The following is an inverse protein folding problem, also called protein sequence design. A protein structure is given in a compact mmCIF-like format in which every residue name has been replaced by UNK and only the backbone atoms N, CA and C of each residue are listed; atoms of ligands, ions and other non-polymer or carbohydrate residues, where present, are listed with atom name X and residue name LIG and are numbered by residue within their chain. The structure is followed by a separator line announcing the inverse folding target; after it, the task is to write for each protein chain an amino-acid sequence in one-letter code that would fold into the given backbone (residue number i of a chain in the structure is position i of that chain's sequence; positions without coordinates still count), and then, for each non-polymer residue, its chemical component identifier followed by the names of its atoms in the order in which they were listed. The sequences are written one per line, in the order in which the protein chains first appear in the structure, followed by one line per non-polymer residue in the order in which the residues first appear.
data_IF_917315245861
#
_entry.id   IF_917315245861
#
_cell.length_a   1.000
_cell.length_b   1.000
_cell.length_c   1.000
_cell.angle_alpha   90.00
_cell.angle_beta   90.00
_cell.angle_gamma   90.00
#
_symmetry.space_group_name_H-M   'P 1'
#
loop_
_entity.id
_entity.type
_entity.pdbx_description
1 polymer ?
#
# COMPACT_ATOMS: atom_id res chain seq x y z
N UNK A 1 7.05 -24.83 15.19
CA UNK A 1 5.57 -24.91 15.51
C UNK A 1 4.83 -25.32 14.21
N UNK A 2 3.94 -25.94 14.42
CA UNK A 2 3.00 -26.41 12.76
C UNK A 2 2.20 -25.58 12.33
N UNK A 3 2.48 -24.00 12.36
CA UNK A 3 1.43 -22.95 11.93
C UNK A 3 2.23 -22.57 10.46
N UNK A 4 1.35 -21.60 10.01
CA UNK A 4 1.12 -21.60 8.65
C UNK A 4 2.13 -20.39 8.47
N UNK A 5 3.17 -19.73 7.97
CA UNK A 5 4.39 -18.88 7.93
C UNK A 5 4.25 -18.47 6.36
N UNK A 6 4.53 -17.23 6.25
CA UNK A 6 4.75 -16.52 4.88
C UNK A 6 6.07 -15.23 4.90
N UNK A 7 6.06 -14.88 3.95
CA UNK A 7 7.70 -13.72 3.95
C UNK A 7 7.40 -13.10 4.64
N UNK A 8 6.37 -12.14 5.40
CA UNK A 8 6.21 -11.15 6.13
C UNK A 8 6.72 -12.00 7.73
N UNK A 9 6.31 -13.25 8.07
CA UNK A 9 6.88 -13.96 9.38
C UNK A 9 7.95 -14.11 9.59
N UNK A 10 8.94 -13.99 8.33
CA UNK A 10 10.63 -14.25 7.53
C UNK A 10 11.14 -12.62 8.35
N UNK A 11 10.41 -11.69 7.80
CA UNK A 11 10.82 -10.49 8.43
C UNK A 11 10.73 -10.35 9.99
N UNK A 12 9.76 -10.44 10.50
CA UNK A 12 9.22 -10.42 11.61
C UNK A 12 10.27 -11.18 12.68
N UNK A 13 10.35 -12.50 12.37
CA UNK A 13 11.44 -13.34 12.86
C UNK A 13 12.88 -13.12 13.29
N UNK A 14 13.39 -11.73 12.34
CA UNK A 14 14.88 -11.33 12.62
C UNK A 14 14.65 -10.03 13.67
N UNK A 15 13.83 -9.28 14.21
CA UNK A 15 13.10 -8.70 15.48
C UNK A 15 13.08 -9.04 16.46
N UNK A 16 11.86 -10.39 16.35
CA UNK A 16 11.83 -11.21 17.08
C UNK A 16 12.86 -11.82 17.82
N UNK A 17 13.69 -12.13 17.11
CA UNK A 17 15.09 -12.80 17.35
C UNK A 17 16.52 -11.74 18.11
N UNK A 18 16.40 -10.68 17.41
CA UNK A 18 17.04 -9.61 18.23
C UNK A 18 16.85 -9.29 19.58
N UNK A 19 15.30 -9.51 19.73
CA UNK A 19 14.77 -9.20 20.95
C UNK A 19 14.72 -10.65 21.88
N UNK A 20 15.30 -11.49 21.77
CA UNK A 20 15.38 -12.78 22.44
C UNK A 20 14.16 -13.57 22.65
N UNK A 21 12.99 -13.10 21.86
CA UNK A 21 11.73 -13.74 21.74
C UNK A 21 11.53 -14.81 20.98
N UNK A 22 12.91 -15.52 20.03
CA UNK A 22 12.82 -16.76 19.22
C UNK A 22 14.18 -16.76 19.50
N UNK A 23 14.93 -18.42 19.29
CA UNK A 23 16.11 -18.79 19.15
C UNK A 23 16.66 -18.79 17.63
N UNK A 24 17.83 -18.86 17.21
CA UNK A 24 18.13 -18.76 15.83
C UNK A 24 18.47 -19.61 15.11
N UNK A 25 17.72 -21.27 15.68
CA UNK A 25 17.13 -22.12 15.18
C UNK A 25 15.59 -22.14 14.83
N UNK A 26 14.73 -21.34 15.20
CA UNK A 26 13.45 -21.13 15.17
C UNK A 26 13.09 -20.18 13.99
N UNK A 27 14.42 -18.92 14.52
CA UNK A 27 14.65 -18.10 12.99
C UNK A 27 14.51 -18.65 11.56
N UNK A 28 15.89 -19.45 11.74
CA UNK A 28 16.04 -20.26 10.42
C UNK A 28 14.83 -20.96 9.75
N UNK A 29 14.27 -22.24 10.92
CA UNK A 29 13.22 -22.77 10.28
C UNK A 29 11.75 -21.47 9.31
N UNK A 30 11.61 -20.51 10.15
CA UNK A 30 10.65 -19.64 9.64
C UNK A 30 10.77 -19.47 8.46
N UNK A 31 12.14 -19.08 8.27
CA UNK A 31 13.05 -18.51 7.05
C UNK A 31 13.04 -19.28 5.57
N UNK A 32 13.21 -20.92 6.00
CA UNK A 32 13.34 -22.00 5.24
C UNK A 32 11.96 -22.26 4.89
N UNK A 33 10.83 -21.83 5.20
CA UNK A 33 9.60 -22.93 5.37
C UNK A 33 8.53 -21.55 4.38
N UNK A 34 8.99 -20.28 4.79
CA UNK A 34 8.17 -18.92 4.24
C UNK A 34 7.68 -18.79 3.28
N UNK A 35 8.47 -19.38 2.08
CA UNK A 35 8.82 -19.37 0.65
C UNK A 35 8.53 -20.86 -0.26
N UNK A 36 6.80 -21.48 0.02
CA UNK A 36 7.23 -23.20 -0.29
C UNK A 36 7.20 -23.29 -1.99
N UNK A 37 7.30 -22.09 -3.01
CA UNK A 37 7.15 -22.41 -4.18
C UNK A 37 7.03 -21.27 -4.92
N UNK A 38 6.93 -20.77 -6.39
CA UNK A 38 6.31 -20.31 -6.93
C UNK A 38 4.88 -18.98 -6.87
N UNK A 39 5.21 -18.34 -7.07
CA UNK A 39 4.42 -17.13 -7.27
C UNK A 39 4.34 -15.50 -6.27
N UNK A 40 3.40 -14.75 -6.44
CA UNK A 40 3.92 -13.40 -5.41
C UNK A 40 3.58 -13.41 -3.93
N UNK A 41 3.34 -12.78 -3.08
CA UNK A 41 3.63 -13.01 -1.92
C UNK A 41 2.02 -13.21 -1.64
N UNK A 42 1.44 -14.07 -0.75
CA UNK A 42 -0.08 -14.46 -0.47
C UNK A 42 -0.89 -13.10 -0.02
N UNK A 43 -0.50 -12.55 0.81
CA UNK A 43 -1.01 -11.23 2.16
C UNK A 43 -1.63 -10.56 0.52
N UNK A 44 -2.55 -9.53 1.08
CA UNK A 44 -2.97 -8.53 0.30
C UNK A 44 -1.65 -7.14 0.12
N UNK A 45 -0.69 -7.77 -0.07
CA UNK A 45 0.44 -6.90 -0.26
C UNK A 45 0.37 -6.05 -2.08
N UNK A 46 1.45 -5.26 -2.78
CA UNK A 46 1.02 -4.61 -3.69
C UNK A 46 0.96 -5.18 -4.59
N UNK A 47 1.63 -6.40 -4.62
CA UNK A 47 1.54 -7.89 -5.80
C UNK A 47 -0.12 -7.97 -6.34
N UNK A 48 -0.69 -8.77 -4.95
CA UNK A 48 -1.99 -8.92 -5.14
C UNK A 48 -3.06 -7.73 -5.28
N UNK A 49 -2.94 -6.80 -4.51
CA UNK A 49 -3.35 -5.48 -4.60
C UNK A 49 -3.73 -4.69 -6.18
N UNK A 50 -2.64 -4.98 -6.53
CA UNK A 50 -1.87 -4.66 -8.01
C UNK A 50 -2.93 -5.31 -9.38
N UNK A 51 -2.68 -6.60 -8.72
CA UNK A 51 -3.11 -8.12 -9.97
C UNK A 51 -4.54 -7.31 -9.58
N UNK A 52 -5.53 -7.06 -8.48
CA UNK A 52 -6.92 -7.12 -8.16
C UNK A 52 -7.05 -5.80 -9.12
N UNK A 53 -6.04 -4.34 -9.31
CA UNK A 53 -6.84 -3.42 -9.84
C UNK A 53 -6.35 -3.55 -11.25
N UNK A 54 -5.44 -4.73 -11.99
CA UNK A 54 -6.11 -4.50 -13.17
C UNK A 54 -6.85 -5.62 -13.22
N UNK A 55 -7.31 -6.34 -13.13
CA UNK A 55 -8.71 -6.86 -13.34
C UNK A 55 -10.08 -6.57 -12.89
N UNK A 56 -10.15 -5.44 -12.17
CA UNK A 56 -11.26 -4.52 -12.28
C UNK A 56 -10.91 -3.14 -12.77
N UNK A 57 -9.81 -2.59 -13.47
CA UNK A 57 -10.17 -1.49 -14.76
C UNK A 57 -10.10 -2.57 -15.99
N UNK A 58 -10.30 -3.76 -15.76
CA UNK A 58 -10.62 -4.62 -17.26
C UNK A 58 -9.35 -4.71 -17.86
N UNK A 59 -8.25 -4.78 -17.33
CA UNK A 59 -7.02 -4.89 -18.20
C UNK A 59 -6.28 -6.31 -18.23
N UNK A 60 -7.16 -7.11 -16.96
CA UNK A 60 -6.80 -8.38 -17.14
C UNK A 60 -8.51 -9.30 -17.06
N UNK A 61 -7.89 -10.61 -17.53
CA UNK A 61 -9.08 -11.62 -17.67
C UNK A 61 -10.05 -11.67 -15.97
N UNK A 62 -11.40 -12.02 -15.81
CA UNK A 62 -11.62 -12.48 -15.02
C UNK A 62 -10.78 -13.77 -14.29
N UNK A 63 -10.85 -13.62 -12.99
CA UNK A 63 -9.68 -14.41 -11.78
C UNK A 63 -8.34 -14.03 -11.95
N UNK A 64 -7.96 -13.67 -13.10
CA UNK A 64 -6.76 -13.32 -13.15
C UNK A 64 -5.62 -12.93 -12.13
N UNK A 65 -6.43 -12.50 -10.92
CA UNK A 65 -5.42 -12.07 -9.88
C UNK A 65 -5.29 -12.59 -8.88
N UNK A 66 -6.38 -13.78 -8.57
CA UNK A 66 -7.13 -14.71 -7.55
C UNK A 66 -6.42 -15.92 -7.65
N UNK A 67 -6.10 -16.58 -9.36
CA UNK A 67 -5.54 -17.45 -8.99
C UNK A 67 -4.55 -18.07 -9.27
N UNK A 68 -3.69 -18.94 -7.90
CA UNK A 68 -2.42 -19.28 -7.37
C UNK A 68 -1.70 -19.69 -8.36
N UNK A 69 -0.47 -19.26 -8.39
CA UNK A 69 0.71 -19.97 -9.34
C UNK A 69 0.77 -20.53 -10.05
N UNK A 70 0.81 -21.58 -8.96
CA UNK A 70 0.67 -23.19 -9.30
C UNK A 70 -0.64 -24.40 -9.52
N UNK A 71 -1.50 -23.71 -10.13
CA UNK A 71 -3.10 -24.06 -10.07
C UNK A 71 -3.01 -24.36 -11.69
N UNK A 72 -3.74 -25.07 -11.93
CA UNK A 72 -3.87 -25.60 -13.79
C UNK A 72 -4.22 -24.34 -14.07
N UNK A 73 -5.54 -23.79 -13.54
CA UNK A 73 -6.23 -22.49 -14.33
C UNK A 73 -5.36 -21.44 -14.87
N UNK A 74 -4.37 -21.61 -14.53
CA UNK A 74 -3.37 -20.14 -14.70
C UNK A 74 -2.81 -20.66 -15.91
N UNK A 75 -2.18 -21.60 -16.17
CA UNK A 75 -2.18 -22.12 -17.85
C UNK A 75 -2.63 -21.79 -18.28
N UNK A 76 -4.31 -22.37 -18.17
CA UNK A 76 -5.11 -22.21 -18.66
C UNK A 76 -5.73 -20.83 -19.17
N UNK A 77 -5.63 -19.96 -18.40
CA UNK A 77 -5.92 -18.70 -18.75
C UNK A 77 -4.85 -18.12 -19.87
N UNK A 78 -3.58 -18.37 -19.56
CA UNK A 78 -2.22 -18.29 -20.43
C UNK A 78 -2.88 -18.58 -21.80
N UNK A 79 -3.54 -19.77 -21.99
CA UNK A 79 -3.69 -20.17 -23.67
C UNK A 79 -4.93 -19.48 -23.82
N UNK A 80 -6.15 -18.84 -23.29
CA UNK A 80 -7.15 -18.40 -23.73
C UNK A 80 -6.82 -16.91 -24.08
N UNK A 81 -5.93 -16.40 -23.27
CA UNK A 81 -5.33 -15.04 -23.53
C UNK A 81 -5.24 -14.73 -24.96
N UNK A 82 -4.57 -15.74 -25.68
CA UNK A 82 -4.27 -15.33 -27.35
C UNK A 82 -5.92 -14.62 -28.04
N UNK A 83 -6.79 -15.94 -27.40
CA UNK A 83 -8.17 -15.87 -28.29
C UNK A 83 -8.51 -14.26 -28.11
N UNK A 84 -8.36 -13.81 -26.44
CA UNK A 84 -9.36 -12.20 -26.33
C UNK A 84 -8.52 -11.47 -26.87
N UNK A 85 -7.27 -11.11 -27.25
CA UNK A 85 -6.42 -10.38 -27.84
C UNK A 85 -6.62 -10.28 -29.51
N UNK A 86 -6.90 -11.52 -30.04
CA UNK A 86 -7.20 -11.42 -31.55
C UNK A 86 -8.59 -10.48 -31.53
N UNK A 87 -9.59 -11.13 -30.36
CA UNK A 87 -11.42 -9.99 -30.33
C UNK A 87 -10.77 -8.78 -30.19
N UNK A 88 -9.96 -8.51 -29.48
CA UNK A 88 -9.60 -6.51 -29.09
C UNK A 88 -8.70 -6.16 -30.40
N UNK A 89 -7.78 -6.61 -31.22
CA UNK A 89 -7.38 -6.57 -32.05
C UNK A 89 -8.40 -6.43 -33.62
N UNK A 90 -9.58 -7.20 -33.40
CA UNK A 90 -10.11 -7.10 -34.30
C UNK A 90 -11.54 -6.20 -34.57
N UNK A 91 -11.98 -5.86 -33.25
CA UNK A 91 -12.51 -4.88 -32.78
C UNK A 91 -11.83 -3.09 -32.45
N UNK A 92 -10.91 -3.33 -32.63
CA UNK A 92 -9.74 -2.38 -32.47
C UNK A 92 -9.89 -1.68 -30.89
N UNK A 93 -10.70 -2.47 -30.00
CA UNK A 93 -10.09 -2.20 -28.77
C UNK A 93 -9.13 -1.69 -28.04
N UNK A 94 -9.04 -0.82 -27.84
CA UNK A 94 -7.01 -0.43 -27.21
C UNK A 94 -7.33 0.01 -25.95
N UNK A 95 -6.07 0.04 -24.38
CA UNK A 95 -6.07 0.45 -23.47
C UNK A 95 -6.76 1.49 -22.99
N UNK A 96 -7.11 2.83 -23.71
CA UNK A 96 -7.25 4.03 -23.88
C UNK A 96 -9.09 3.66 -23.58
N UNK A 97 -9.44 2.80 -24.70
CA UNK A 97 -10.92 2.50 -24.20
C UNK A 97 -11.45 1.35 -23.33
N UNK A 98 -10.82 1.05 -22.33
CA UNK A 98 -10.65 0.19 -21.36
C UNK A 98 -10.58 1.14 -19.95
N UNK A 99 -9.32 1.57 -19.84
CA UNK A 99 -8.46 2.34 -18.60
C UNK A 99 -9.78 3.63 -18.97
N UNK A 100 -10.53 4.35 -17.92
CA UNK A 100 -11.11 5.46 -18.13
C UNK A 100 -11.15 5.63 -16.52
N UNK A 101 -11.49 6.98 -16.44
CA UNK A 101 -11.69 7.28 -15.20
C UNK A 101 -12.98 6.96 -14.15
N UNK A 102 -13.69 6.24 -14.58
CA UNK A 102 -14.65 5.30 -13.85
C UNK A 102 -13.88 4.19 -13.38
N UNK A 103 -13.21 3.42 -14.62
CA UNK A 103 -12.81 2.15 -14.39
C UNK A 103 -11.51 2.63 -12.85
N UNK A 104 -10.95 3.88 -13.36
CA UNK A 104 -9.85 4.12 -11.84
C UNK A 104 -10.49 4.11 -10.52
N UNK A 105 -11.67 4.46 -10.67
CA UNK A 105 -12.33 5.01 -9.62
C UNK A 105 -13.18 3.45 -8.86
N UNK A 106 -13.23 2.62 -9.51
CA UNK A 106 -13.86 1.13 -9.40
C UNK A 106 -12.69 0.53 -8.64
N UNK A 107 -11.62 0.66 -9.59
CA UNK A 107 -10.03 0.20 -8.95
C UNK A 107 -9.42 0.94 -7.38
N UNK A 108 -10.08 2.17 -7.02
CA UNK A 108 -9.49 2.48 -5.92
C UNK A 108 -10.81 1.93 -4.92
N UNK A 109 -12.09 1.70 -4.89
CA UNK A 109 -12.99 1.18 -4.58
C UNK A 109 -12.74 -0.09 -3.92
N UNK A 110 -12.35 -0.96 -5.35
CA UNK A 110 -11.76 -2.36 -4.96
C UNK A 110 -10.58 -2.22 -4.07
N UNK A 111 -9.79 -1.76 -3.64
CA UNK A 111 -8.15 -1.29 -2.82
C UNK A 111 -8.88 -1.29 -2.17
N UNK A 112 -10.08 -0.68 -1.62
CA UNK A 112 -10.43 -0.44 0.36
C UNK A 112 -11.26 -0.88 0.24
N UNK A 113 -12.31 -2.26 -0.61
CA UNK A 113 -12.96 -3.37 0.07
C UNK A 113 -11.84 -4.55 0.59
N UNK A 114 -10.64 -4.57 -0.54
CA UNK A 114 -9.43 -5.67 0.07
C UNK A 114 -9.32 -5.22 0.86
N UNK A 115 -8.82 -3.80 1.40
CA UNK A 115 -7.51 -3.51 2.45
C UNK A 115 -6.16 -3.56 1.63
N UNK A 116 -6.11 -3.45 0.60
CA UNK A 116 -5.08 -3.04 -0.21
C UNK A 116 -3.74 -2.01 0.24
N UNK A 117 -2.49 -2.57 -0.79
CA UNK A 117 -1.50 -1.81 -0.35
C UNK A 117 -1.95 -0.40 -0.77
N UNK A 118 -1.03 0.71 -0.05
CA UNK A 118 -0.65 1.90 -0.09
C UNK A 118 -0.20 2.44 -1.21
N UNK A 119 1.03 1.77 -1.56
CA UNK A 119 1.37 1.70 -3.49
C UNK A 119 0.40 1.81 -4.79
N UNK A 120 -0.85 1.25 -4.23
CA UNK A 120 -2.20 1.34 -5.02
C UNK A 120 -1.96 2.86 -5.52
N UNK A 121 -1.96 3.78 -4.76
CA UNK A 121 -2.09 5.52 -4.91
C UNK A 121 -1.01 5.87 -5.41
N UNK A 122 0.09 5.36 -5.73
CA UNK A 122 1.42 5.93 -6.87
C UNK A 122 0.96 5.20 -8.26
N UNK A 123 0.73 3.73 -8.01
CA UNK A 123 0.85 3.13 -9.24
C UNK A 123 -0.73 3.57 -10.08
N UNK A 124 -1.91 3.83 -9.55
CA UNK A 124 -3.21 4.65 -9.95
C UNK A 124 -2.75 6.06 -10.61
N UNK A 125 -2.22 6.82 -9.88
CA UNK A 125 -1.82 8.07 -10.79
C UNK A 125 -1.26 8.25 -11.71
N UNK A 126 0.10 7.26 -11.85
CA UNK A 126 1.03 6.78 -13.03
C UNK A 126 0.32 6.43 -14.09
N UNK A 127 -0.90 5.19 -13.96
CA UNK A 127 -1.43 4.64 -14.54
C UNK A 127 -2.81 5.66 -15.34
N UNK A 128 -2.96 6.95 -14.71
CA UNK A 128 -3.74 7.61 -14.89
C UNK A 128 -3.30 8.98 -15.83
N UNK A 129 -1.67 9.40 -15.30
CA UNK A 129 -0.64 9.63 -16.17
C UNK A 129 -0.69 9.15 -17.39
N UNK A 130 -0.80 8.20 -17.88
CA UNK A 130 -0.01 7.20 -19.16
C UNK A 130 -1.32 7.33 -20.09
N UNK A 131 -2.79 7.22 -19.43
CA UNK A 131 -3.91 7.31 -20.51
C UNK A 131 -4.63 9.08 -20.35
N UNK A 132 -3.72 10.04 -19.77
CA UNK A 132 -4.04 11.23 -19.42
C UNK A 132 -5.64 11.50 -19.43
N UNK A 133 -5.76 10.71 -17.92
CA UNK A 133 -6.85 10.48 -17.27
C UNK A 133 -6.44 11.75 -15.59
N UNK A 134 -7.06 12.59 -15.81
CA UNK A 134 -7.25 12.97 -14.64
C UNK A 134 -7.80 12.47 -13.23
N UNK A 135 -6.21 12.47 -12.30
CA UNK A 135 -6.48 11.50 -11.37
C UNK A 135 -5.45 12.66 -10.23
N UNK A 136 -6.01 13.03 -8.78
CA UNK A 136 -5.48 13.59 -8.12
C UNK A 136 -5.33 12.68 -6.64
N UNK A 137 -4.33 12.78 -6.05
CA UNK A 137 -4.46 11.93 -4.22
C UNK A 137 -5.46 12.21 -3.63
N UNK A 138 -5.97 13.14 -3.54
CA UNK A 138 -7.44 13.85 -2.89
C UNK A 138 -8.66 12.96 -3.39
N UNK A 139 -8.64 12.50 -4.79
CA UNK A 139 -9.87 11.53 -5.37
C UNK A 139 -9.79 10.42 -4.85
N UNK A 140 -8.46 9.64 -3.99
CA UNK A 140 -8.26 8.23 -3.32
C UNK A 140 -9.39 8.42 -2.20
N UNK A 141 -9.19 9.82 -1.57
CA UNK A 141 -10.10 9.99 -0.16
C UNK A 141 -11.68 10.17 -0.17
N UNK A 142 -12.08 11.01 -1.39
CA UNK A 142 -13.51 10.62 -1.33
C UNK A 142 -13.74 9.65 -1.68
N UNK A 143 -13.31 8.70 -2.56
CA UNK A 143 -13.50 7.13 -2.78
C UNK A 143 -13.51 6.46 -1.01
N UNK A 144 -12.30 6.62 -0.59
CA UNK A 144 -12.24 6.98 0.79
C UNK A 144 -13.17 6.20 1.37
N UNK A 145 -13.78 7.46 1.76
CA UNK A 145 -15.07 8.24 2.81
C UNK A 145 -16.48 7.45 2.46
N UNK A 146 -16.73 6.72 1.45
CA UNK A 146 -18.05 6.30 0.84
C UNK A 146 -17.66 4.56 0.96
N UNK A 147 -16.61 4.10 0.72
CA UNK A 147 -16.30 2.74 0.33
C UNK A 147 -16.35 1.89 1.83
N UNK A 148 -16.57 1.22 2.10
CA UNK A 148 -16.55 -0.22 3.61
C UNK A 148 -15.11 -1.02 2.99
N UNK A 149 -14.51 -1.30 4.43
CA UNK A 149 -13.46 -1.95 4.08
C UNK A 149 -14.18 -3.45 4.51
N UNK A 150 -13.72 -4.56 3.78
CA UNK A 150 -15.14 -6.06 3.75
C UNK A 150 -13.72 -7.26 3.98
N UNK A 151 -12.45 -7.29 3.66
CA UNK A 151 -12.11 -8.46 3.34
C UNK A 151 -11.00 -8.79 4.46
N UNK A 152 -11.33 -9.75 5.10
CA UNK A 152 -10.35 -10.13 5.97
C UNK A 152 -8.81 -10.97 5.78
N UNK A 153 -8.41 -9.86 5.16
CA UNK A 153 -6.78 -10.19 4.39
C UNK A 153 -5.95 -9.81 5.39
N UNK A 154 -4.69 -10.98 4.86
CA UNK A 154 -2.89 -10.43 5.76
C UNK A 154 -2.85 -9.33 4.65
N UNK A 155 -2.28 -7.85 5.46
CA UNK A 155 -1.69 -8.07 6.64
C UNK A 155 -2.79 -7.76 8.25
N UNK A 156 -4.04 -7.21 7.80
CA UNK A 156 -4.90 -6.79 8.20
C UNK A 156 -5.52 -7.56 8.88
N UNK A 157 -6.08 -8.37 8.17
CA UNK A 157 -6.89 -9.46 8.39
C UNK A 157 -6.47 -10.88 8.44
N UNK A 158 -6.80 -12.19 8.38
CA UNK A 158 -6.43 -13.65 8.80
C UNK A 158 -6.16 -14.10 7.98
N UNK A 159 -6.94 -13.77 6.50
CA UNK A 159 -7.02 -14.82 5.38
C UNK A 159 -5.62 -14.15 4.18
N UNK A 160 -5.56 -15.03 2.82
CA UNK A 160 -4.93 -14.74 1.84
C UNK A 160 -5.06 -14.23 0.65
N UNK A 161 -4.61 -14.30 -0.34
CA UNK A 161 -5.55 -14.25 -1.83
C UNK A 161 -5.94 -15.51 -2.08
N UNK A 162 -5.42 -17.05 -2.00
CA UNK A 162 -5.71 -17.94 -2.00
C UNK A 162 -7.12 -18.28 -1.31
N UNK A 163 -7.51 -17.90 -0.02
CA UNK A 163 -8.43 -18.09 0.29
C UNK A 163 -9.84 -17.20 -0.28
N UNK A 164 -9.70 -15.74 -0.74
CA UNK A 164 -10.02 -15.29 -1.57
C UNK A 164 -10.50 -15.73 -2.85
N UNK A 165 -9.92 -16.35 -3.32
CA UNK A 165 -9.80 -17.20 -4.65
C UNK A 165 -10.71 -18.59 -4.18
N UNK A 166 -10.46 -19.11 -3.45
CA UNK A 166 -11.79 -20.10 -2.94
C UNK A 166 -12.90 -19.66 -2.73
N UNK A 167 -12.98 -18.98 -2.06
CA UNK A 167 -14.54 -17.77 -2.00
C UNK A 167 -14.92 -17.54 -3.26
N UNK A 168 -14.51 -17.42 -4.65
CA UNK A 168 -15.20 -16.94 -5.76
C UNK A 168 -14.48 -15.74 -6.40
N UNK A 169 -13.48 -15.58 -5.67
CA UNK A 169 -12.14 -14.69 -6.20
C UNK A 169 -12.86 -13.10 -6.15
N UNK A 170 -12.15 -12.31 -6.77
CA UNK A 170 -12.01 -10.84 -7.92
C UNK A 170 -13.36 -10.70 -8.04
N UNK A 171 -14.10 -11.87 -9.01
CA UNK A 171 -15.34 -11.41 -10.21
C UNK A 171 -16.40 -11.93 -8.74
N UNK A 172 -16.70 -12.84 -7.86
CA UNK A 172 -17.34 -12.93 -7.28
C UNK A 172 -18.00 -11.78 -6.20
N UNK A 173 -16.66 -11.26 -5.57
CA UNK A 173 -16.51 -9.78 -4.98
C UNK A 173 -17.21 -9.30 -6.22
N UNK A 174 -16.56 -8.43 -6.98
CA UNK A 174 -17.28 -7.52 -7.88
C UNK A 174 -19.33 -7.94 -8.29
N UNK A 175 -19.46 -8.83 -8.21
CA UNK A 175 -20.75 -9.06 -8.57
C UNK A 175 -21.67 -9.08 -7.40
N UNK A 176 -20.83 -8.71 -6.03
CA UNK A 176 -21.11 -8.95 -4.84
C UNK A 176 -21.56 -6.92 -4.47
N UNK A 177 -20.97 -6.41 -4.98
CA UNK A 177 -20.58 -5.09 -5.09
C UNK A 177 -21.29 -4.38 -5.85
N UNK A 178 -21.81 -4.95 -7.22
CA UNK A 178 -22.61 -4.72 -8.44
C UNK A 178 -23.58 -4.74 -7.97
N UNK A 179 -24.11 -6.03 -7.49
CA UNK A 179 -25.72 -5.62 -6.95
C UNK A 179 -26.57 -4.92 -5.79
N UNK A 180 -25.50 -5.02 -4.94
CA UNK A 180 -25.63 -4.18 -3.52
C UNK A 180 -25.27 -2.98 -3.21
N UNK A 181 -24.21 -2.50 -4.27
CA UNK A 181 -24.36 -1.17 -4.01
C UNK A 181 -23.90 -0.33 -5.30
N UNK A 182 -24.15 0.73 -5.29
CA UNK A 182 -23.83 1.92 -5.97
C UNK A 182 -22.20 2.14 -6.29
N UNK A 183 -21.17 1.42 -5.49
CA UNK A 183 -19.95 1.75 -5.29
C UNK A 183 -19.13 1.39 -6.78
N UNK A 184 -19.70 0.29 -7.68
CA UNK A 184 -19.16 0.19 -9.08
C UNK A 184 -20.01 0.48 -10.04
N UNK A 185 -19.18 1.07 -11.19
CA UNK A 185 -20.21 1.33 -12.46
C UNK A 185 -19.47 -0.08 -13.33
N UNK A 186 -20.66 -0.96 -13.87
CA UNK A 186 -20.50 -1.97 -14.02
C UNK A 186 -20.40 -1.82 -15.72
N UNK A 187 -20.84 -1.10 -16.71
CA UNK A 187 -20.72 -0.21 -17.69
C UNK A 187 -19.27 -0.45 -18.48
N UNK A 188 -18.30 -0.74 -17.41
CA UNK A 188 -16.87 -0.04 -18.22
C UNK A 188 -16.62 -1.13 -19.07
N UNK A 189 -15.79 -1.10 -20.45
CA UNK A 189 -15.16 -1.84 -21.03
C UNK A 189 -13.96 -3.00 -20.60
N UNK A 190 -13.71 -4.38 -20.86
CA UNK A 190 -12.45 -4.78 -20.54
C UNK A 190 -11.97 -5.27 -21.52
N UNK A 191 -11.00 -6.23 -21.67
CA UNK A 191 -10.32 -7.11 -22.31
C UNK A 191 -10.92 -8.21 -22.81
N UNK A 192 -11.92 -8.72 -22.20
CA UNK A 192 -12.93 -9.76 -22.93
C UNK A 192 -14.00 -9.06 -24.15
N UNK A 193 -14.00 -7.74 -24.30
CA UNK A 193 -14.49 -7.36 -25.36
C UNK A 193 -16.43 -7.10 -24.90
N UNK A 194 -16.08 -7.44 -23.29
CA UNK A 194 -17.29 -7.47 -22.80
C UNK A 194 -17.32 -6.38 -22.09
N UNK A 195 -18.88 -5.56 -21.69
CA UNK A 195 -18.81 -4.79 -20.35
C UNK A 195 -18.28 -5.62 -18.91
N UNK A 196 -18.20 -4.66 -17.73
CA UNK A 196 -17.84 -5.44 -15.84
C UNK A 196 -18.82 -6.23 -15.63
N UNK A 197 -20.14 -5.47 -16.00
CA UNK A 197 -21.60 -5.96 -15.42
C UNK A 197 -21.58 -7.63 -16.54
N UNK A 198 -21.38 -7.83 -17.68
CA UNK A 198 -21.59 -8.26 -18.90
C UNK A 198 -20.71 -9.95 -18.37
N UNK A 199 -19.27 -9.85 -18.12
CA UNK A 199 -18.60 -10.62 -17.28
C UNK A 199 -19.00 -11.52 -15.96
N UNK A 200 -19.98 -10.87 -15.35
CA UNK A 200 -20.46 -10.82 -14.17
C UNK A 200 -21.40 -11.37 -14.17
N UNK A 201 -22.23 -11.65 -15.17
CA UNK A 201 -23.69 -12.40 -15.04
C UNK A 201 -23.59 -13.83 -14.82
N UNK A 202 -22.39 -14.39 -15.38
CA UNK A 202 -22.52 -15.92 -15.21
C UNK A 202 -22.03 -16.54 -14.18
N UNK A 203 -20.87 -15.38 -13.01
CA UNK A 203 -19.99 -15.59 -11.64
C UNK A 203 -21.45 -16.05 -10.79
N UNK A 204 -20.92 -16.82 -9.89
CA UNK A 204 -21.74 -16.78 -8.29
C UNK A 204 -21.25 -15.87 -7.43
N UNK A 205 -22.18 -15.01 -7.14
CA UNK A 205 -21.56 -14.32 -5.82
C UNK A 205 -21.33 -14.75 -4.73
N UNK A 206 -20.93 -13.53 -4.09
CA UNK A 206 -20.38 -14.09 -2.50
C UNK A 206 -22.15 -14.69 -1.78
N UNK A 207 -21.38 -15.38 -1.20
CA UNK A 207 -22.77 -15.71 -0.02
C UNK A 207 -22.08 -15.64 1.31
N UNK A 208 -23.05 -15.64 2.52
CA UNK A 208 -22.71 -15.02 3.63
C UNK A 208 -23.74 -15.77 4.22
N UNK A 209 -23.65 -16.84 5.60
CA UNK A 209 -24.22 -17.20 6.77
C UNK A 209 -23.10 -18.58 7.27
N UNK A 210 -24.04 -19.79 8.19
CA UNK A 210 -23.47 -20.66 8.56
C UNK A 210 -22.67 -21.65 7.29
N UNK A 211 -21.83 -22.12 6.88
CA UNK A 211 -21.20 -22.74 5.90
C UNK A 211 -20.57 -22.03 5.24
N UNK A 212 -21.04 -20.70 4.94
CA UNK A 212 -20.00 -19.93 3.98
C UNK A 212 -18.99 -18.80 4.17
N UNK A 213 -18.30 -19.13 3.14
CA UNK A 213 -17.03 -18.02 3.21
C UNK A 213 -16.99 -16.76 4.11
N UNK A 214 -15.79 -16.90 4.90
CA UNK A 214 -15.58 -15.83 5.84
C UNK A 214 -14.65 -14.70 5.60
N UNK A 215 -14.34 -15.01 4.25
CA UNK A 215 -13.01 -13.92 4.05
C UNK A 215 -13.27 -12.83 3.57
N UNK A 216 -14.60 -12.25 2.96
CA UNK A 216 -15.16 -11.13 3.08
C UNK A 216 -16.23 -10.92 3.50
N UNK A 217 -16.57 -9.84 4.59
CA UNK A 217 -17.50 -9.38 5.14
C UNK A 217 -18.77 -9.08 4.95
N UNK A 218 -20.22 -9.45 4.93
CA UNK A 218 -21.47 -8.62 4.13
C UNK A 218 -21.16 -6.71 4.23
N UNK A 219 -21.51 -6.33 3.92
CA UNK A 219 -21.68 -4.93 3.69
C UNK A 219 -21.96 -4.05 4.47
N UNK A 220 -22.91 -4.53 5.74
CA UNK A 220 -24.32 -4.34 6.62
C UNK A 220 -23.09 -4.65 7.66
N UNK A 221 -22.38 -4.98 7.71
CA UNK A 221 -21.42 -5.44 8.62
C UNK A 221 -19.67 -5.77 8.30
N UNK A 222 -19.43 -4.59 8.00
CA UNK A 222 -18.15 -4.04 7.53
C UNK A 222 -17.09 -4.39 8.54
N UNK A 223 -16.24 -4.58 8.10
CA UNK A 223 -14.64 -3.78 9.59
C UNK A 223 -14.33 -3.03 9.81
N UNK A 224 -14.94 -2.05 8.85
CA UNK A 224 -14.10 -0.72 8.74
C UNK A 224 -15.77 0.10 7.86
N UNK A 225 -16.87 0.46 8.37
CA UNK A 225 -17.50 1.75 7.15
C UNK A 225 -16.78 2.06 6.55
N UNK A 226 -15.97 2.81 6.41
CA UNK A 226 -14.65 3.81 5.22
C UNK A 226 -13.84 2.92 5.02
N UNK A 227 -12.93 3.19 3.84
CA UNK A 227 -11.63 2.66 3.22
C UNK A 227 -11.03 2.88 4.54
N UNK A 228 -9.87 1.70 4.49
CA UNK A 228 -8.30 2.01 5.29
C UNK A 228 -7.61 3.03 4.83
N UNK A 229 -7.48 2.79 3.36
CA UNK A 229 -6.72 4.21 2.57
C UNK A 229 -6.92 5.42 3.02
N UNK A 230 -5.84 6.26 3.38
CA UNK A 230 -6.24 7.20 4.41
C UNK A 230 -5.20 8.30 4.00
N UNK A 231 -5.53 9.69 3.49
CA UNK A 231 -4.75 10.24 2.59
C UNK A 231 -4.53 11.18 3.65
N UNK A 232 -3.12 11.90 4.67
CA UNK A 232 -3.30 12.38 5.53
C UNK A 232 -2.73 14.15 4.68
N UNK A 233 -2.78 15.12 5.74
CA UNK A 233 -2.53 16.72 5.29
C UNK A 233 -1.90 16.65 6.51
N UNK A 234 -1.25 18.61 6.65
CA UNK A 234 -0.86 18.84 7.65
C UNK A 234 0.33 19.73 7.81
N UNK A 235 0.90 20.42 8.19
CA UNK A 235 1.88 21.14 8.55
C UNK A 235 3.58 20.07 8.08
N UNK A 236 3.53 18.85 8.41
CA UNK A 236 4.33 17.84 8.41
C UNK A 236 4.46 17.46 6.47
N UNK A 237 3.11 17.38 6.51
CA UNK A 237 3.15 16.68 5.05
C UNK A 237 2.01 17.87 4.04
N UNK A 238 2.50 18.94 3.67
CA UNK A 238 1.83 19.66 3.34
C UNK A 238 0.94 19.38 1.80
N UNK A 239 1.74 18.61 0.90
CA UNK A 239 1.30 17.81 -0.22
C UNK A 239 0.58 16.49 -0.43
N UNK A 240 0.95 15.49 0.28
CA UNK A 240 0.06 14.58 1.25
C UNK A 240 1.22 13.76 1.97
N UNK A 241 0.62 12.49 2.58
CA UNK A 241 0.93 11.41 3.24
C UNK A 241 0.13 10.54 3.02
N UNK A 242 0.41 9.05 2.94
CA UNK A 242 -0.72 8.15 2.29
C UNK A 242 -0.72 7.31 3.66
N UNK A 243 -1.73 6.54 4.77
CA UNK A 243 -1.42 5.59 5.54
C UNK A 243 -2.51 4.59 5.20
N UNK A 244 -2.74 3.57 5.70
CA UNK A 244 -3.67 2.39 5.79
C UNK A 244 -3.72 2.60 7.44
N UNK A 245 -4.68 3.25 7.61
CA UNK A 245 -5.40 3.37 8.85
C UNK A 245 -7.53 2.61 9.16
N UNK A 246 -6.86 1.29 9.55
CA UNK A 246 -8.03 0.15 9.99
C UNK A 246 -8.59 0.47 10.91
N UNK A 247 -8.42 1.74 11.95
CA UNK A 247 -8.88 1.97 13.11
C UNK A 247 -8.43 0.44 14.23
N UNK A 248 -8.28 -0.64 13.97
CA UNK A 248 -7.07 -1.39 15.15
C UNK A 248 -6.01 -1.00 15.67
N UNK A 249 -5.30 0.03 14.74
CA UNK A 249 -3.87 0.69 15.49
C UNK A 249 -4.52 2.46 16.68
N UNK A 250 -6.02 2.70 16.55
CA UNK A 250 -6.42 3.54 17.38
C UNK A 250 -6.62 4.80 16.42
N UNK A 251 -7.06 5.84 16.64
CA UNK A 251 -7.42 6.81 15.84
C UNK A 251 -6.70 8.24 16.20
N UNK A 252 -6.00 8.45 17.04
CA UNK A 252 -5.16 9.28 17.16
C UNK A 252 -3.79 8.85 18.25
N UNK A 253 -2.31 8.71 17.26
CA UNK A 253 -1.02 9.05 17.91
C UNK A 253 -0.61 10.11 18.40
N UNK A 254 0.14 10.13 19.54
CA UNK A 254 1.06 11.80 19.55
C UNK A 254 2.43 10.94 20.47
N UNK A 255 3.48 11.42 19.98
CA UNK A 255 4.69 11.03 20.29
C UNK A 255 5.98 11.90 20.23
N UNK A 256 7.13 11.71 20.58
CA UNK A 256 8.38 12.17 20.55
C UNK A 256 9.59 11.73 18.63
N UNK A 257 9.73 12.68 18.28
CA UNK A 257 10.27 11.95 16.90
C UNK A 257 11.79 11.54 17.18
N UNK A 258 11.99 10.62 16.16
CA UNK A 258 13.22 10.00 16.11
C UNK A 258 13.24 9.17 15.16
N UNK A 259 14.65 10.32 14.73
CA UNK A 259 14.53 10.65 13.29
C UNK A 259 16.14 10.03 12.51
N UNK A 260 16.07 9.55 11.51
CA UNK A 260 16.74 8.25 10.54
C UNK A 260 17.33 9.04 9.19
N UNK A 261 18.43 9.29 8.81
CA UNK A 261 18.55 9.70 7.60
C UNK A 261 18.99 8.27 6.96
N UNK A 262 19.89 7.50 7.30
CA UNK A 262 20.32 6.23 6.79
C UNK A 262 19.36 5.06 7.52
N UNK A 263 18.94 4.12 6.78
CA UNK A 263 17.97 3.14 7.26
C UNK A 263 18.97 1.98 8.12
N UNK A 264 20.43 2.43 8.19
CA UNK A 264 21.17 0.99 8.37
C UNK A 264 21.10 1.62 10.03
N UNK A 265 21.07 2.57 10.03
CA UNK A 265 21.44 3.52 11.48
C UNK A 265 20.46 3.23 12.29
N UNK A 266 18.92 2.71 11.93
CA UNK A 266 17.97 2.01 12.80
C UNK A 266 18.00 0.63 13.70
N UNK A 267 19.01 -0.68 12.99
CA UNK A 267 18.79 -1.29 13.14
C UNK A 267 19.58 -1.52 14.70
N UNK A 268 21.01 -0.75 14.92
CA UNK A 268 21.45 -0.65 15.69
C UNK A 268 21.22 0.22 16.71
N UNK A 269 20.05 1.08 16.58
CA UNK A 269 19.61 1.79 17.63
C UNK A 269 18.51 1.14 18.38
N UNK A 270 18.02 0.43 17.50
CA UNK A 270 16.86 -0.61 18.09
C UNK A 270 17.32 -1.96 19.25
N UNK A 271 18.68 -2.34 18.79
CA UNK A 271 19.51 -3.33 18.95
C UNK A 271 19.40 -2.40 20.97
N UNK A 272 20.25 -1.41 20.60
CA UNK A 272 20.35 -0.78 21.78
C UNK A 272 19.14 -0.19 22.71
N UNK A 273 18.32 -1.05 22.61
CA UNK A 273 16.87 0.10 22.90
C UNK A 273 16.66 1.08 22.97
N UNK A 274 17.29 1.77 22.26
CA UNK A 274 16.79 3.46 21.91
C UNK A 274 15.40 3.81 21.32
N UNK A 275 15.29 3.00 20.78
CA UNK A 275 13.64 3.30 20.34
C UNK A 275 12.36 2.69 21.31
N UNK A 276 11.25 3.51 22.10
CA UNK A 276 10.87 3.18 22.69
C UNK A 276 9.30 3.40 22.08
N UNK A 277 8.50 2.85 23.62
CA UNK A 277 7.25 3.11 23.09
C UNK A 277 6.80 4.75 23.21
N UNK A 278 5.88 5.46 22.78
CA UNK A 278 5.44 6.38 22.34
C UNK A 278 5.88 7.56 21.72
N UNK A 279 7.15 7.13 21.03
CA UNK A 279 7.88 7.23 19.97
C UNK A 279 7.43 7.96 18.43
N UNK A 280 7.68 8.55 17.82
CA UNK A 280 7.62 8.63 16.21
C UNK A 280 8.67 8.60 15.25
N UNK A 281 8.73 7.20 15.27
CA UNK A 281 10.20 6.94 14.71
C UNK A 281 10.14 7.42 12.52
N UNK A 282 11.02 8.07 12.30
CA UNK A 282 11.30 9.10 11.15
C UNK A 282 11.98 8.37 10.20
N UNK A 283 11.91 7.93 8.85
CA UNK A 283 12.84 7.67 7.69
C UNK A 283 12.88 9.13 6.76
N UNK A 284 14.02 9.87 6.70
CA UNK A 284 13.92 10.75 5.98
C UNK A 284 15.12 10.49 4.92
N UNK A 285 15.05 11.26 3.49
CA UNK A 285 15.80 11.07 2.44
C UNK A 285 15.44 9.60 1.98
N UNK A 286 14.53 9.27 2.00
CA UNK A 286 13.92 7.93 1.43
C UNK A 286 13.01 8.18 0.45
N UNK A 287 12.79 9.57 -0.07
CA UNK A 287 12.09 9.51 -1.57
C UNK A 287 12.23 9.39 -2.51
N UNK A 288 11.58 9.65 -3.57
CA UNK A 288 12.00 9.68 -5.15
C UNK A 288 13.36 9.76 -5.29
N UNK A 289 13.56 11.37 -4.89
CA UNK A 289 15.00 11.89 -5.05
C UNK A 289 16.02 11.99 -4.74
N UNK A 290 15.46 11.26 -3.21
CA UNK A 290 16.59 11.84 -1.58
C UNK A 290 17.17 10.30 -1.75
N UNK A 291 16.40 9.00 -1.74
CA UNK A 291 17.43 7.94 -1.65
C UNK A 291 18.38 7.31 -3.09
N UNK A 292 18.07 7.62 -4.20
CA UNK A 292 16.52 7.55 -5.04
C UNK A 292 16.27 6.40 -4.94
N UNK A 293 14.73 6.31 -5.75
CA UNK A 293 14.01 5.30 -6.09
C UNK A 293 12.82 5.18 -5.43
N UNK A 294 12.65 5.94 -4.17
CA UNK A 294 11.41 5.50 -3.16
C UNK A 294 11.70 4.54 -3.01
N UNK A 295 12.75 3.70 -1.98
CA UNK A 295 12.77 2.48 -1.52
C UNK A 295 11.67 1.98 -0.53
N UNK A 296 11.36 0.54 -0.99
CA UNK A 296 10.37 0.08 0.39
C UNK A 296 10.88 -0.27 1.50
N UNK A 297 10.68 -0.09 2.25
CA UNK A 297 11.07 -0.30 4.27
C UNK A 297 10.31 -1.43 5.02
N UNK A 298 10.34 -2.60 4.06
CA UNK A 298 9.94 -3.55 4.94
C UNK A 298 11.01 -3.82 6.16
N UNK A 299 11.91 -4.25 6.32
CA UNK A 299 12.97 -4.41 7.45
C UNK A 299 12.52 -3.82 8.38
N UNK A 300 12.35 -2.34 8.33
CA UNK A 300 12.23 -1.45 9.99
C UNK A 300 10.87 -1.80 10.34
N UNK A 301 10.20 -2.30 9.04
CA UNK A 301 8.45 -2.18 9.88
C UNK A 301 8.17 -3.91 10.43
N UNK A 302 9.28 -4.85 9.86
CA UNK A 302 8.95 -5.95 10.59
C UNK A 302 10.11 -6.08 11.75
N UNK A 303 11.42 -5.53 11.67
CA UNK A 303 11.60 -4.92 13.13
C UNK A 303 11.22 -4.69 14.41
N UNK A 304 10.67 -3.36 14.00
CA UNK A 304 9.54 -2.65 14.71
C UNK A 304 8.79 -3.97 16.09
N UNK A 305 7.99 -4.73 15.11
CA UNK A 305 6.77 -5.60 15.35
C UNK A 305 7.35 -6.96 16.00
N UNK A 306 8.22 -7.44 15.24
CA UNK A 306 9.33 -8.66 16.07
C UNK A 306 9.63 -7.88 17.43
N UNK A 307 9.97 -6.75 17.90
CA UNK A 307 10.75 -5.94 18.84
C UNK A 307 9.29 -5.86 20.13
N UNK A 308 8.07 -5.92 19.41
CA UNK A 308 6.77 -6.02 20.18
C UNK A 308 6.49 -4.37 20.42
N UNK A 309 7.24 -3.32 19.47
CA UNK A 309 7.01 -1.77 19.57
C UNK A 309 5.49 -1.25 18.36
N UNK A 310 5.39 -2.60 17.79
CA UNK A 310 4.32 -1.93 16.59
C UNK A 310 2.80 -1.25 16.86
N UNK A 311 2.34 -1.52 17.94
CA UNK A 311 1.72 -1.02 18.85
C UNK A 311 1.60 0.48 19.44
N UNK A 312 3.00 0.83 19.55
CA UNK A 312 2.95 1.79 20.64
C UNK A 312 3.92 2.89 19.93
N UNK A 313 4.24 2.48 18.85
CA UNK A 313 5.62 3.51 17.65
C UNK A 313 4.41 3.92 16.88
N UNK A 314 4.97 5.21 16.18
CA UNK A 314 4.45 5.40 14.91
C UNK A 314 5.73 5.59 13.88
N UNK A 315 5.32 5.20 12.64
CA UNK A 315 6.27 4.75 11.53
C UNK A 315 6.24 6.15 10.74
N UNK A 316 7.11 6.96 10.27
CA UNK A 316 6.44 8.56 9.21
C UNK A 316 8.28 8.30 8.17
N UNK A 317 7.58 8.18 6.85
CA UNK A 317 8.64 8.29 5.89
C UNK A 317 8.17 9.07 4.48
N UNK A 318 8.97 9.60 3.77
CA UNK A 318 9.09 10.78 2.93
C UNK A 318 9.38 9.43 1.20
N UNK A 319 9.61 8.03 1.94
CA UNK A 319 9.48 7.35 1.02
C UNK A 319 8.36 5.84 1.19
N UNK A 320 8.49 4.60 0.82
CA UNK A 320 7.74 3.42 1.31
C UNK A 320 7.74 2.39 2.46
N UNK A 321 6.50 2.39 2.98
CA UNK A 321 6.49 0.93 3.64
C UNK A 321 5.76 0.36 3.38
N UNK A 322 6.28 -1.74 3.77
CA UNK A 322 5.62 -2.04 2.77
C UNK A 322 4.45 -2.48 3.58
N UNK A 323 3.14 -3.49 2.73
CA UNK A 323 2.16 -3.74 2.63
C UNK A 323 2.30 -4.82 3.64
N UNK A 324 2.93 -5.23 4.21
CA UNK A 324 2.60 -6.41 5.22
C UNK A 324 2.90 -5.52 7.00
N UNK A 325 2.58 -4.03 7.46
CA UNK A 325 2.93 -3.82 8.11
C UNK A 325 1.47 -3.53 8.86
N UNK A 326 1.61 -3.51 10.38
CA UNK A 326 0.40 -3.24 11.14
C UNK A 326 0.88 -1.88 11.97
N UNK A 327 -0.07 -1.04 12.47
CA UNK A 327 0.00 0.32 13.20
C UNK A 327 -0.10 1.55 12.26
N UNK A 328 0.43 2.37 13.07
CA UNK A 328 0.55 4.24 12.16
C UNK A 328 1.69 3.52 11.42
N UNK A 329 1.18 3.90 10.33
CA UNK A 329 2.43 3.90 9.26
C UNK A 329 1.90 4.57 8.08
N UNK A 330 2.79 5.49 7.93
CA UNK A 330 2.78 6.67 7.46
C UNK A 330 3.77 7.05 6.28
N UNK A 331 3.81 6.59 4.84
CA UNK A 331 4.40 6.84 3.68
C UNK A 331 4.24 7.79 2.83
N UNK A 332 5.01 8.42 1.73
CA UNK A 332 4.98 8.90 0.75
C UNK A 332 5.07 10.95 1.80
N UNK A 333 4.85 10.75 2.07
CA UNK A 333 5.10 12.06 2.98
C UNK A 333 5.74 13.26 1.69
N UNK A 334 5.19 14.41 1.52
CA UNK A 334 5.61 15.08 -0.20
C UNK A 334 5.10 16.26 1.00
N UNK A 335 5.87 17.23 0.84
CA UNK A 335 6.94 17.30 -0.72
C UNK A 335 8.63 16.31 0.59
N UNK A 336 9.34 15.36 -0.21
CA UNK A 336 10.47 14.74 0.41
C UNK A 336 11.33 15.68 0.63
N UNK A 337 12.33 14.65 2.00
CA UNK A 337 13.09 15.61 2.73
C UNK A 337 14.26 16.19 1.67
N UNK A 338 14.73 16.03 0.64
CA UNK A 338 15.61 15.70 -0.21
C UNK A 338 15.02 17.53 -0.86
N UNK A 339 14.11 17.77 -1.03
CA UNK A 339 13.26 19.05 -1.93
C UNK A 339 13.10 19.49 -0.54
N UNK A 340 13.92 19.83 0.84
CA UNK A 340 13.54 20.69 1.89
C UNK A 340 11.78 20.67 2.13
N UNK A 341 11.00 19.94 2.46
CA UNK A 341 9.72 19.40 3.09
C UNK A 341 10.11 19.28 4.22
N UNK A 342 9.14 19.90 4.89
CA UNK A 342 9.06 20.07 6.74
C UNK A 342 9.70 18.52 6.97
N UNK A 343 9.23 17.43 6.69
CA UNK A 343 9.83 16.24 7.18
C UNK A 343 11.45 16.30 6.89
N UNK A 344 12.06 17.04 6.30
CA UNK A 344 13.67 17.29 6.77
C UNK A 344 14.07 18.16 7.83
N UNK A 345 13.14 18.85 8.41
CA UNK A 345 13.19 19.15 9.44
C UNK A 345 13.34 19.10 10.76
N UNK A 346 12.69 18.14 10.95
CA UNK A 346 12.33 17.28 12.09
C UNK A 346 13.66 16.75 13.49
N UNK A 347 13.48 17.21 13.96
CA UNK A 347 14.63 17.25 15.16
C UNK A 347 14.04 16.04 15.87
N UNK A 348 15.31 15.12 16.64
CA UNK A 348 14.97 14.26 17.42
C UNK A 348 14.27 14.76 19.05
N UNK A 349 12.97 14.67 19.52
CA UNK A 349 12.89 14.61 20.88
C UNK A 349 11.55 15.88 20.23
N UNK A 350 11.52 16.41 18.65
CA UNK A 350 9.81 17.26 18.68
C UNK A 350 8.51 16.51 18.50
N UNK A 351 7.43 17.12 18.76
CA UNK A 351 6.05 16.36 19.16
C UNK A 351 5.65 16.31 18.03
N UNK A 352 4.78 15.54 17.65
CA UNK A 352 3.87 14.86 16.70
C UNK A 352 2.64 14.22 16.71
N UNK A 353 1.94 14.94 16.06
CA UNK A 353 0.42 14.09 16.19
C UNK A 353 0.11 13.27 14.83
N UNK A 354 -0.25 12.18 14.90
CA UNK A 354 -1.42 11.97 13.90
C UNK A 354 -2.44 11.52 14.00
N UNK A 355 -3.41 12.26 13.13
CA UNK A 355 -5.21 12.73 13.99
C UNK A 355 -5.75 11.27 12.70
N UNK A 356 -6.15 10.55 12.89
CA UNK A 356 -6.79 9.85 11.70
C UNK A 356 -8.51 10.37 11.65
N UNK A 357 -8.77 10.98 12.50
CA UNK A 357 -10.16 11.34 12.59
C UNK A 357 -10.36 12.96 11.64
N UNK A 358 -9.57 13.82 11.81
CA UNK A 358 -9.01 14.90 11.07
C UNK A 358 -8.54 14.61 9.82
N UNK A 359 -7.45 13.46 9.48
CA UNK A 359 -6.62 13.15 8.60
C UNK A 359 -5.60 14.12 8.74
N UNK A 360 -5.30 14.48 9.33
CA UNK A 360 -4.18 15.51 10.00
C UNK A 360 -2.49 14.48 10.08
N UNK A 361 -1.31 15.15 10.30
CA UNK A 361 -0.39 15.16 10.86
C UNK A 361 0.71 16.10 10.51
N UNK A 362 0.44 16.41 12.22
CA UNK A 362 0.82 17.75 12.92
C UNK A 362 1.95 17.74 13.50
N UNK A 363 2.96 19.00 13.27
CA UNK A 363 4.25 18.87 13.78
C UNK A 363 4.36 20.31 14.33
N UNK A 364 4.59 20.15 15.80
CA UNK A 364 4.51 20.83 16.70
C UNK A 364 5.62 21.40 17.11
N UNK A 365 5.94 22.38 16.27
CA UNK A 365 7.29 23.67 16.78
C UNK A 365 6.85 24.55 16.34
N UNK A 366 7.14 25.88 16.56
CA UNK A 366 6.79 26.86 16.46
C UNK A 366 7.16 27.83 15.29
N UNK A 367 6.35 28.55 14.31
CA UNK A 367 6.46 28.68 13.17
C UNK A 367 8.10 29.76 12.61
N UNK A 368 8.65 30.16 14.10
CA UNK A 368 10.04 31.21 13.89
C UNK A 368 10.86 30.18 14.40
N UNK A 369 10.66 28.77 14.80
CA UNK A 369 12.01 27.33 14.88
C UNK A 369 12.30 27.33 13.51
N UNK A 370 10.45 26.88 13.07
CA UNK A 370 10.29 26.34 11.94
C UNK A 370 11.34 26.58 10.35
N UNK A 371 11.07 28.18 10.46
CA UNK A 371 11.67 29.24 9.58
C UNK A 371 12.98 29.12 9.39
N UNK A 372 13.52 29.50 11.06
CA UNK A 372 14.86 29.18 11.02
C UNK A 372 15.65 27.80 10.78
N UNK A 373 15.28 26.42 10.90
CA UNK A 373 15.75 25.49 10.34
C UNK A 373 15.67 25.56 8.77
N UNK A 374 14.40 26.00 8.23
CA UNK A 374 14.24 26.05 6.50
C UNK A 374 15.61 27.09 6.02
N UNK A 375 15.64 28.45 6.86
CA UNK A 375 16.55 29.31 6.45
C UNK A 375 17.95 28.17 6.38
N UNK A 376 18.04 27.82 7.45
CA UNK A 376 19.72 26.77 7.76
C UNK A 376 19.36 25.69 6.74
N UNK A 377 18.84 25.18 6.68
CA UNK A 377 18.35 23.89 5.49
C UNK A 377 18.91 24.31 4.02
N UNK A 378 17.88 25.79 3.80
CA UNK A 378 18.30 26.55 2.45
C UNK A 378 19.81 27.23 2.30
N UNK A 379 20.32 27.49 3.36
CA UNK A 379 22.10 27.86 3.37
C UNK A 379 22.49 26.73 3.36
N UNK A 380 22.73 25.86 3.17
CA UNK A 380 23.55 24.46 3.12
C UNK A 380 23.52 24.37 1.44
N UNK A 381 22.86 24.66 1.01
CA UNK A 381 22.45 24.71 -0.99
C UNK A 381 21.47 23.36 -0.97
N UNK A 382 21.39 23.00 -2.62
CA UNK A 382 21.03 21.93 -3.08
C UNK A 382 21.39 20.56 -2.70
N UNK A 383 20.75 20.14 -1.80
CA UNK A 383 21.66 18.89 -1.50
C UNK A 383 22.44 17.28 -2.56
N UNK A 384 23.15 16.77 -3.30
CA UNK A 384 23.65 16.09 -4.43
C UNK A 384 23.39 14.91 -3.72
N UNK A 385 22.58 14.65 -5.19
CA UNK A 385 22.30 13.00 -5.12
C UNK A 385 23.04 12.04 -5.18
N UNK A 386 22.62 11.23 -3.99
CA UNK A 386 23.30 10.40 -3.22
C UNK A 386 24.54 9.03 -4.40
N UNK A 387 23.55 9.22 -5.34
CA UNK A 387 24.05 8.43 -6.74
C UNK A 387 24.71 9.52 -8.06
N UNK A 388 25.69 9.18 -8.51
CA UNK A 388 27.09 9.86 -9.21
C UNK A 388 26.65 9.75 -10.75
N UNK A 389 26.25 8.41 -10.87
CA UNK A 389 26.16 8.03 -12.08
C UNK A 389 24.98 6.91 -12.62
N UNK A 390 24.17 6.63 -13.53
CA UNK A 390 23.64 5.62 -13.75
C UNK A 390 21.92 5.99 -14.16
N UNK A 391 21.54 4.75 -13.90
CA UNK A 391 19.67 5.03 -14.09
C UNK A 391 18.96 5.84 -13.12
N UNK A 392 19.39 5.16 -11.84
CA UNK A 392 19.01 6.44 -10.75
C UNK A 392 19.61 7.64 -10.59
N UNK A 393 20.42 8.44 -11.26
CA UNK A 393 20.29 9.59 -11.22
C UNK A 393 19.78 9.91 -12.37
N UNK A 394 19.60 9.33 -13.31
CA UNK A 394 18.43 9.72 -14.33
C UNK A 394 16.96 9.72 -13.53
N UNK A 395 16.63 8.96 -13.25
CA UNK A 395 14.99 9.34 -12.13
C UNK A 395 15.32 10.52 -11.07
N UNK A 396 16.22 10.62 -10.78
CA UNK A 396 16.17 11.22 -9.47
C UNK A 396 16.25 12.23 -9.47
N UNK A 397 16.55 12.67 -11.33
CA UNK A 397 16.76 14.18 -12.05
C UNK A 397 14.87 14.01 -12.16
N UNK A 398 14.63 13.58 -12.81
CA UNK A 398 13.40 13.54 -13.83
C UNK A 398 12.09 13.25 -13.06
N UNK A 399 12.05 12.55 -12.03
CA UNK A 399 11.13 11.67 -11.23
C UNK A 399 9.82 13.43 -10.86
N UNK A 400 8.77 12.71 -10.87
CA UNK A 400 7.64 13.68 -10.19
C UNK A 400 7.17 13.36 -8.84
N UNK A 401 7.32 14.40 -7.69
CA UNK A 401 6.34 14.30 -6.26
C UNK A 401 5.99 12.43 -6.25
N UNK A 402 5.64 11.70 -5.23
CA UNK A 402 4.86 10.82 -4.92
C UNK A 402 3.70 10.86 -4.64
N UNK A 403 3.01 12.65 -4.34
CA UNK A 403 1.69 12.78 -4.90
C UNK A 403 0.95 12.69 -6.41
N UNK A 404 2.22 12.59 -7.02
CA UNK A 404 1.74 12.75 -8.35
C UNK A 404 1.84 11.47 -9.08
N UNK A 405 2.44 10.26 -7.91
CA UNK A 405 2.91 8.90 -8.74
C UNK A 405 4.08 8.71 -9.18
N UNK A 406 5.10 9.60 -9.03
CA UNK A 406 6.34 9.60 -8.98
C UNK A 406 6.56 9.28 -10.49
N UNK A 407 6.29 9.41 -11.62
CA UNK A 407 6.34 9.28 -13.45
C UNK A 407 7.55 9.85 -13.63
N UNK A 408 8.14 9.81 -14.69
CA UNK A 408 9.45 10.07 -14.82
C UNK A 408 9.17 10.95 -16.75
N UNK A 409 8.26 10.90 -17.06
CA UNK A 409 7.84 11.90 -18.77
C UNK A 409 7.76 12.92 -18.93
#
# INVERSE_FOLDING_TARGET
MGDTVNIADAFESFGAYKTGQISDEERFDVVRHACPGAGACGGMYTANTMSSVLEVLGMSLPYSASIPAVYPEKAQECFRAAKYLKNLLAKDIKPRDIVTRKAIENAITVVNIIGGSTNAVLHLLAIARSGDIPLTVDDFQVVSDRTPYLADLKPSGQFVMEDLHKAGGIPALLKYLLNHTDLIDGSQMTVTGRTLAENLEDVEELKFGEGEQQVVMPIDKPIKPTGHLTILRGNLAPGSAVAKLTGKEGLVFEGTAKCFDVEAEFYPALERGEIKAGQVVIFRYQGPKGSPGMPEMLGPTGAIMGAGLGKSTCLITDGRFSGASRGFIIGHVTPEAHLGGPIALVEDGDRITVDAHKRTIDWHVSEEVQAARQAAFISQGPRPFRVKRGVLLRYARDVAPASEGAYCD
#
